data_IF_064926193215
#
_entry.id   IF_064926193215
#
_cell.length_a   1.000
_cell.length_b   1.000
_cell.length_c   1.000
_cell.angle_alpha   90.00
_cell.angle_beta   90.00
_cell.angle_gamma   90.00
#
_symmetry.space_group_name_H-M   'P 1'
#
loop_
_entity.id
_entity.type
_entity.pdbx_description
1 polymer ?
#
# COMPACT_ATOMS: atom_id res chain seq x y z
N UNK A 1 -0.43 -11.31 -21.24
CA UNK A 1 0.72 -10.92 -21.25
C UNK A 1 0.57 -10.33 -19.75
N UNK A 2 1.51 -11.31 -18.85
CA UNK A 2 1.67 -11.47 -17.20
C UNK A 2 2.51 -9.64 -17.32
N UNK A 3 1.85 -9.08 -16.57
CA UNK A 3 2.74 -7.55 -16.46
C UNK A 3 3.84 -7.87 -15.30
N UNK A 4 3.88 -8.53 -14.38
CA UNK A 4 4.68 -9.23 -13.30
C UNK A 4 4.49 -10.67 -12.78
N UNK A 5 5.44 -11.51 -12.29
CA UNK A 5 5.41 -12.80 -11.47
C UNK A 5 4.99 -12.80 -10.34
N UNK A 6 5.50 -11.83 -9.52
CA UNK A 6 4.99 -11.76 -8.09
C UNK A 6 5.27 -10.44 -7.32
N UNK A 7 5.10 -10.34 -6.09
CA UNK A 7 5.12 -9.31 -5.08
C UNK A 7 6.31 -8.75 -5.11
N UNK A 8 7.40 -9.78 -5.15
CA UNK A 8 8.55 -9.37 -5.00
C UNK A 8 9.62 -9.12 -5.92
N UNK A 9 8.92 -9.61 -7.26
CA UNK A 9 9.54 -8.76 -8.54
C UNK A 9 9.65 -7.36 -8.77
N UNK A 10 7.91 -7.21 -7.75
CA UNK A 10 7.82 -5.70 -8.48
C UNK A 10 8.29 -4.89 -7.39
N UNK A 11 8.50 -5.53 -6.40
CA UNK A 11 9.14 -4.69 -5.30
C UNK A 11 10.69 -4.42 -5.44
N UNK A 12 11.34 -5.24 -5.84
CA UNK A 12 12.77 -5.53 -6.31
C UNK A 12 13.18 -4.33 -7.22
N UNK A 13 11.92 -4.14 -8.22
CA UNK A 13 12.51 -3.49 -9.39
C UNK A 13 12.19 -1.49 -8.92
N UNK A 14 11.28 -1.76 -8.22
CA UNK A 14 10.87 -0.58 -7.54
C UNK A 14 12.16 0.08 -6.38
N UNK A 15 12.57 -0.92 -5.63
CA UNK A 15 13.61 -0.55 -4.88
C UNK A 15 15.11 -0.18 -5.69
N UNK A 16 15.06 -0.68 -6.81
CA UNK A 16 16.59 -0.69 -7.40
C UNK A 16 16.27 1.32 -7.99
N UNK A 17 15.08 1.27 -8.63
CA UNK A 17 15.42 2.72 -8.81
C UNK A 17 15.44 3.49 -7.96
N UNK A 18 14.50 3.39 -7.16
CA UNK A 18 14.35 4.52 -5.88
C UNK A 18 15.78 4.60 -5.27
N UNK A 19 17.00 3.01 -5.07
CA UNK A 19 18.28 3.16 -4.83
C UNK A 19 19.02 3.59 -5.80
N UNK A 20 18.72 4.15 -6.46
CA UNK A 20 19.37 4.44 -8.04
C UNK A 20 19.28 6.00 -8.12
N UNK A 21 18.06 6.25 -7.44
CA UNK A 21 17.65 8.22 -8.06
C UNK A 21 17.64 8.66 -6.55
N UNK A 22 18.42 8.05 -5.59
CA UNK A 22 18.06 8.56 -4.09
C UNK A 22 19.74 9.26 -3.90
N UNK A 23 19.60 10.41 -3.25
CA UNK A 23 21.48 10.77 -2.81
C UNK A 23 21.26 10.00 -1.72
N UNK A 24 22.79 9.61 -1.14
CA UNK A 24 22.45 9.35 -0.01
C UNK A 24 22.00 9.81 1.70
N UNK A 25 22.25 11.37 1.50
CA UNK A 25 21.37 11.32 2.86
C UNK A 25 19.96 11.72 2.67
N UNK A 26 19.60 11.35 1.64
CA UNK A 26 17.87 11.17 1.83
C UNK A 26 17.13 10.35 2.71
N UNK A 27 16.05 10.39 3.32
CA UNK A 27 14.91 9.92 4.23
C UNK A 27 14.39 9.26 3.49
N UNK A 28 13.85 8.33 3.35
CA UNK A 28 12.63 7.63 2.42
C UNK A 28 11.62 7.12 3.48
N UNK A 29 10.43 7.67 2.84
CA UNK A 29 9.29 7.12 3.56
C UNK A 29 8.29 6.85 2.53
N UNK A 30 8.26 5.28 2.25
CA UNK A 30 7.12 4.98 1.81
C UNK A 30 5.92 4.59 1.70
N UNK A 31 4.54 4.66 1.07
CA UNK A 31 2.87 5.02 1.47
C UNK A 31 2.73 4.44 0.34
N UNK A 32 1.54 3.57 0.21
CA UNK A 32 0.95 2.90 -0.17
C UNK A 32 -0.38 2.52 0.29
N UNK A 33 -1.62 2.27 -0.51
CA UNK A 33 -3.01 1.99 -0.29
C UNK A 33 -3.59 0.69 -0.84
N UNK A 34 -4.01 0.05 -0.02
CA UNK A 34 -4.50 -1.25 -0.28
C UNK A 34 -2.80 -2.64 -0.71
N UNK A 35 -3.24 -2.60 -2.46
CA UNK A 35 -1.92 -3.36 -2.51
C UNK A 35 -0.77 -2.48 -2.88
N UNK A 36 -1.20 -1.53 -3.26
CA UNK A 36 0.24 -0.33 -3.12
C UNK A 36 0.86 -0.75 -1.71
N UNK A 37 0.63 -0.66 -0.46
CA UNK A 37 0.79 -0.48 0.95
C UNK A 37 1.45 -2.13 1.13
N UNK A 38 0.76 -3.14 0.36
CA UNK A 38 1.90 -3.98 0.40
C UNK A 38 2.99 -3.99 -0.30
N UNK A 39 2.79 -3.80 -1.52
CA UNK A 39 4.10 -3.73 -2.57
C UNK A 39 5.32 -2.36 -1.94
N UNK A 40 4.46 -1.70 -1.34
CA UNK A 40 5.53 -0.30 -0.19
C UNK A 40 6.23 -0.98 0.97
N UNK A 41 5.87 -2.22 1.60
CA UNK A 41 6.39 -2.67 2.39
C UNK A 41 7.52 -4.27 2.27
N UNK A 42 6.88 -4.60 0.79
CA UNK A 42 8.02 -5.48 0.09
C UNK A 42 8.86 -5.13 -0.48
N UNK A 43 8.91 -3.61 -1.07
CA UNK A 43 10.06 -2.53 -1.33
C UNK A 43 10.67 -2.21 -0.32
N UNK A 44 10.74 -2.15 0.76
CA UNK A 44 11.25 -2.04 1.76
C UNK A 44 12.17 -3.23 2.10
N UNK A 45 12.02 -4.30 2.08
CA UNK A 45 13.10 -5.62 2.25
C UNK A 45 14.06 -5.29 1.34
N UNK A 46 13.88 -4.33 0.11
CA UNK A 46 15.52 -4.55 -0.77
C UNK A 46 15.99 -3.36 -0.87
N UNK A 47 15.65 -1.79 -0.03
CA UNK A 47 16.18 -0.77 -0.10
C UNK A 47 17.32 -1.49 0.82
N UNK A 48 18.48 -0.13 0.13
CA UNK A 48 19.81 -0.31 0.70
C UNK A 48 20.09 0.26 2.35
N UNK A 49 18.98 1.71 2.55
CA UNK A 49 18.68 2.37 3.39
C UNK A 49 17.17 2.01 4.66
N UNK A 50 17.72 2.37 5.96
CA UNK A 50 16.61 2.80 6.34
C UNK A 50 15.19 3.63 5.73
N UNK A 51 14.22 3.02 5.84
CA UNK A 51 12.80 3.79 5.90
C UNK A 51 11.66 3.88 6.66
N UNK A 52 10.73 4.37 6.33
CA UNK A 52 9.61 4.38 7.42
C UNK A 52 8.33 3.87 6.44
N UNK A 53 8.03 3.25 6.71
CA UNK A 53 6.24 2.66 5.57
C UNK A 53 5.00 3.16 6.04
N UNK A 54 3.76 3.76 5.52
CA UNK A 54 2.71 4.06 5.68
C UNK A 54 1.81 2.91 5.02
N UNK A 55 1.51 2.43 5.90
CA UNK A 55 0.32 1.45 4.56
C UNK A 55 -1.17 2.05 5.27
N UNK A 56 -1.63 2.34 4.11
CA UNK A 56 -3.11 2.57 4.29
C UNK A 56 -4.13 1.44 3.46
N UNK A 57 -4.72 1.06 5.28
CA UNK A 57 -5.73 0.33 4.88
C UNK A 57 -5.60 -1.41 3.91
N UNK A 58 -4.13 -1.17 4.17
CA UNK A 58 -3.76 -2.55 3.18
C UNK A 58 -3.39 -3.52 4.31
N UNK A 59 -4.28 -4.85 4.34
CA UNK A 59 -3.73 -6.07 5.56
C UNK A 59 -3.46 -7.37 4.36
N UNK A 60 -2.90 -7.98 5.67
CA UNK A 60 -2.28 -9.29 5.28
C UNK A 60 -3.08 -10.23 4.89
N UNK A 61 -4.19 -10.77 5.17
CA UNK A 61 -5.36 -11.76 5.18
C UNK A 61 -4.98 -12.35 3.61
N UNK A 62 -4.25 -12.17 2.61
CA UNK A 62 -4.44 -12.55 1.22
C UNK A 62 -5.32 -13.59 0.57
N UNK A 63 -5.07 -14.47 1.53
CA UNK A 63 -5.63 -16.15 1.95
C UNK A 63 -7.37 -16.10 1.38
N UNK A 64 -7.56 -14.70 1.89
CA UNK A 64 -9.00 -14.65 1.59
C UNK A 64 -9.65 -14.21 -0.28
N UNK A 65 -8.40 -14.29 -0.81
CA UNK A 65 -8.10 -13.91 -2.23
C UNK A 65 -8.52 -14.76 -2.95
N UNK A 66 -8.18 -16.12 -2.57
CA UNK A 66 -8.69 -17.43 -3.02
C UNK A 66 -10.29 -17.64 -3.45
N UNK A 67 -11.04 -16.95 -2.83
CA UNK A 67 -13.02 -17.02 -2.70
C UNK A 67 -13.04 -15.91 -3.88
N UNK A 68 -11.67 -14.80 -4.36
CA UNK A 68 -12.38 -13.95 -5.47
C UNK A 68 -12.47 -14.35 -6.74
N UNK A 69 -13.56 -14.53 -7.42
CA UNK A 69 -13.57 -14.94 -9.01
C UNK A 69 -13.43 -13.88 -9.85
N UNK A 70 -12.61 -13.94 -11.12
CA UNK A 70 -12.76 -12.74 -11.88
C UNK A 70 -14.03 -11.77 -12.13
N UNK A 71 -14.96 -12.77 -12.10
CA UNK A 71 -16.40 -12.43 -12.33
C UNK A 71 -17.19 -11.12 -11.14
N UNK A 72 -16.47 -11.91 -10.20
CA UNK A 72 -17.31 -11.08 -8.81
C UNK A 72 -16.16 -9.33 -9.22
N UNK A 73 -14.98 -9.08 -9.51
CA UNK A 73 -13.76 -8.49 -9.89
C UNK A 73 -14.58 -7.86 -11.06
N UNK A 74 -15.15 -8.11 -11.63
CA UNK A 74 -15.21 -7.16 -13.04
C UNK A 74 -17.00 -6.82 -13.07
N UNK A 75 -17.32 -7.58 -12.20
CA UNK A 75 -18.69 -6.67 -11.75
C UNK A 75 -18.30 -5.03 -10.58
N UNK A 76 -17.49 -5.42 -9.79
CA UNK A 76 -17.66 -4.35 -8.56
C UNK A 76 -15.98 -3.52 -9.67
N UNK A 77 -15.72 -3.36 -10.47
CA UNK A 77 -14.75 -2.88 -11.30
C UNK A 77 -15.83 -2.21 -12.24
N UNK A 78 -16.72 -2.65 -12.96
CA UNK A 78 -17.89 -2.38 -13.52
C UNK A 78 -18.55 -1.35 -13.23
N UNK A 79 -18.84 -1.31 -11.69
CA UNK A 79 -19.58 -0.86 -10.80
C UNK A 79 -18.52 0.76 -10.50
N UNK A 80 -17.37 0.55 -10.28
CA UNK A 80 -16.44 1.66 -9.90
C UNK A 80 -16.54 2.66 -11.26
N UNK A 81 -16.24 2.16 -12.28
CA UNK A 81 -15.86 3.10 -13.36
C UNK A 81 -17.21 3.30 -13.86
N UNK A 82 -18.53 3.22 -13.45
CA UNK A 82 -19.62 3.79 -14.27
C UNK A 82 -19.62 5.42 -13.27
N UNK A 83 -18.81 5.50 -12.67
CA UNK A 83 -18.81 6.88 -12.69
C UNK A 83 -17.77 8.02 -13.09
N UNK A 84 -16.75 7.40 -14.06
CA UNK A 84 -15.74 8.14 -14.65
C UNK A 84 -16.09 7.28 -16.15
N UNK A 85 -15.56 9.02 -16.74
CA UNK A 85 -15.43 8.92 -18.31
C UNK A 85 -14.18 8.35 -19.18
N UNK A 86 -15.03 7.19 -18.86
CA UNK A 86 -14.00 5.77 -19.33
C UNK A 86 -14.08 4.94 -20.99
N UNK A 87 -13.39 5.10 -21.60
CA UNK A 87 -13.87 4.50 -22.98
C UNK A 87 -13.92 2.72 -23.42
N UNK A 88 -14.96 1.94 -23.24
CA UNK A 88 -14.61 0.47 -23.30
C UNK A 88 -13.33 0.15 -23.41
N UNK A 89 -12.53 0.41 -23.97
CA UNK A 89 -11.13 -0.05 -24.39
C UNK A 89 -10.34 -0.03 -23.18
N UNK A 90 -10.35 1.21 -23.00
CA UNK A 90 -9.96 1.46 -21.77
C UNK A 90 -10.31 0.92 -20.19
N UNK A 91 -11.06 0.48 -20.63
CA UNK A 91 -12.22 0.09 -19.07
C UNK A 91 -12.18 -1.19 -19.18
N UNK A 92 -11.47 -1.90 -20.10
CA UNK A 92 -11.81 -3.65 -20.26
C UNK A 92 -10.33 -3.39 -19.66
N UNK A 93 -9.13 -3.16 -20.25
CA UNK A 93 -7.70 -3.30 -20.04
C UNK A 93 -7.15 -2.69 -18.07
N UNK A 94 -8.45 -1.96 -17.85
CA UNK A 94 -8.39 -1.21 -16.38
C UNK A 94 -8.55 -2.54 -15.77
N UNK A 95 -9.79 -3.25 -15.91
CA UNK A 95 -10.19 -4.49 -14.93
C UNK A 95 -9.44 -5.34 -15.57
N UNK A 96 -8.96 -6.20 -16.30
CA UNK A 96 -8.07 -7.09 -16.62
C UNK A 96 -6.54 -6.59 -15.53
N UNK A 97 -5.91 -5.81 -15.87
CA UNK A 97 -5.09 -5.23 -15.40
C UNK A 97 -5.03 -5.47 -13.73
N UNK A 98 -6.06 -4.63 -13.50
CA UNK A 98 -5.98 -4.88 -11.95
C UNK A 98 -6.79 -6.13 -11.19
N UNK A 99 -6.95 -7.23 -12.33
CA UNK A 99 -7.22 -8.67 -11.45
C UNK A 99 -5.73 -9.26 -11.40
N UNK A 100 -5.37 -9.08 -12.63
CA UNK A 100 -3.66 -9.73 -13.16
C UNK A 100 -2.93 -9.09 -11.40
N UNK A 101 -3.23 -7.60 -11.06
CA UNK A 101 -2.70 -7.17 -9.95
C UNK A 101 -3.14 -7.92 -8.57
N UNK A 102 -4.32 -7.98 -8.81
CA UNK A 102 -4.96 -8.43 -7.29
C UNK A 102 -4.52 -10.25 -7.18
N UNK A 103 -4.13 -10.83 -7.91
CA UNK A 103 -3.87 -12.51 -7.86
C UNK A 103 -2.13 -12.33 -7.76
N UNK A 104 -1.03 -11.37 -7.69
CA UNK A 104 -0.27 -10.98 -6.97
C UNK A 104 -0.14 -11.36 -5.71
N UNK A 105 -1.05 -10.97 -5.07
CA UNK A 105 -1.44 -11.11 -3.67
C UNK A 105 -1.91 -12.41 -2.93
N UNK A 106 -2.66 -13.35 -3.77
CA UNK A 106 -3.17 -14.23 -3.65
C UNK A 106 -2.29 -15.63 -3.64
N UNK A 107 -1.29 -15.85 -3.06
CA UNK A 107 -0.23 -16.28 -2.92
C UNK A 107 0.71 -15.65 -2.34
N UNK A 108 0.86 -14.46 -2.17
CA UNK A 108 2.02 -13.86 -1.90
C UNK A 108 1.89 -13.92 0.09
N UNK A 109 3.16 -14.30 0.93
CA UNK A 109 2.89 -14.38 1.98
C UNK A 109 4.12 -13.06 2.70
N UNK A 110 3.39 -12.09 3.48
CA UNK A 110 4.71 -10.95 3.80
C UNK A 110 6.00 -11.87 4.68
N UNK A 111 6.64 -11.17 4.64
CA UNK A 111 8.18 -11.22 5.57
C UNK A 111 8.24 -10.20 6.34
N UNK A 112 9.43 -10.11 7.26
CA UNK A 112 9.40 -9.55 7.84
C UNK A 112 10.74 -8.73 7.22
N UNK A 113 10.08 -7.31 6.93
CA UNK A 113 11.31 -5.94 6.11
C UNK A 113 12.40 -5.64 7.13
N UNK A 114 13.61 -5.62 6.05
CA UNK A 114 14.79 -5.28 6.66
C UNK A 114 15.07 -3.97 6.86
N UNK A 115 14.69 -3.52 6.20
CA UNK A 115 14.59 -2.01 6.08
C UNK A 115 14.26 -0.98 6.62
N UNK A 116 12.54 -1.53 7.51
CA UNK A 116 11.66 -0.60 8.23
C UNK A 116 12.24 -0.14 9.71
N UNK A 117 12.44 1.13 10.04
CA UNK A 117 12.56 1.23 11.06
C UNK A 117 11.04 1.78 11.93
N UNK A 118 10.16 2.06 11.26
CA UNK A 118 8.73 1.83 11.83
C UNK A 118 7.52 1.92 10.55
N UNK A 119 6.61 1.22 11.53
CA UNK A 119 5.21 0.87 9.93
C UNK A 119 4.57 1.26 10.91
N UNK A 120 3.41 1.99 9.72
CA UNK A 120 2.55 3.04 10.37
C UNK A 120 1.34 2.37 9.71
N UNK A 121 0.05 1.95 10.19
CA UNK A 121 -0.97 1.54 9.36
C UNK A 121 -2.15 2.38 9.70
N UNK A 122 -2.36 3.10 8.54
CA UNK A 122 -4.07 3.76 8.55
C UNK A 122 -5.22 3.04 7.92
N UNK A 123 -5.61 2.70 9.24
CA UNK A 123 -6.98 1.90 9.20
C UNK A 123 -8.64 1.91 8.90
N UNK A 124 -9.35 1.93 8.52
CA UNK A 124 -10.52 2.11 8.26
C UNK A 124 -11.11 1.92 9.77
N UNK A 125 -10.92 0.49 10.28
CA UNK A 125 -11.06 -0.05 11.62
C UNK A 125 -10.40 0.11 12.98
N UNK A 126 -9.18 0.57 12.83
CA UNK A 126 -8.08 1.33 14.02
C UNK A 126 -7.72 -0.18 14.09
N UNK A 127 -7.64 -1.38 13.32
CA UNK A 127 -7.15 -2.61 13.62
C UNK A 127 -5.31 -2.44 12.92
N UNK A 128 -4.90 -2.93 12.99
CA UNK A 128 -3.18 -3.49 12.53
C UNK A 128 -3.24 -3.98 11.32
N UNK A 129 -4.47 -4.51 10.66
CA UNK A 129 -4.38 -5.27 9.70
C UNK A 129 -3.52 -6.17 10.12
N UNK A 130 -2.97 -6.92 11.18
CA UNK A 130 -2.32 -8.14 10.88
C UNK A 130 -1.05 -8.03 10.83
N UNK A 131 -0.17 -6.66 10.62
CA UNK A 131 1.25 -6.35 10.58
C UNK A 131 1.88 -6.51 12.03
N UNK A 132 0.95 -6.30 12.75
CA UNK A 132 2.31 -6.59 14.20
C UNK A 132 2.87 -7.97 14.15
N UNK A 133 2.31 -9.04 13.16
CA UNK A 133 2.55 -10.44 13.35
C UNK A 133 4.49 -10.79 13.04
N UNK A 134 4.66 -9.36 12.06
CA UNK A 134 5.86 -9.19 11.33
C UNK A 134 7.03 -8.19 12.37
N UNK A 135 6.16 -7.01 12.58
CA UNK A 135 6.93 -6.26 13.47
C UNK A 135 6.10 -5.41 14.29
N UNK A 136 6.53 -4.39 15.06
CA UNK A 136 5.57 -3.46 16.18
C UNK A 136 5.11 -2.24 15.04
N UNK A 137 3.70 -1.84 15.10
CA UNK A 137 2.98 -1.27 14.23
C UNK A 137 2.51 0.08 15.08
N UNK A 138 2.71 1.06 14.58
CA UNK A 138 1.80 2.24 14.74
C UNK A 138 0.62 3.02 14.59
N UNK A 139 -0.87 2.33 14.77
CA UNK A 139 -1.99 1.94 14.16
C UNK A 139 -2.46 3.83 14.02
N UNK A 140 -3.16 4.10 13.16
CA UNK A 140 -3.94 5.46 13.23
C UNK A 140 -5.52 5.25 12.28
N UNK A 141 -6.42 4.75 13.12
CA UNK A 141 -7.81 4.97 12.39
C UNK A 141 -7.91 6.41 11.27
N UNK A 142 -8.57 6.13 10.37
CA UNK A 142 -9.27 7.16 8.99
C UNK A 142 -10.48 6.99 8.96
N UNK A 143 -11.08 7.77 8.04
CA UNK A 143 -12.43 8.09 7.55
C UNK A 143 -12.88 7.27 6.52
N UNK A 144 -13.92 6.70 6.25
CA UNK A 144 -14.21 6.31 5.04
C UNK A 144 -14.57 4.79 5.38
N UNK A 145 -14.71 4.20 3.96
CA UNK A 145 -14.51 3.00 3.56
C UNK A 145 -12.70 2.45 2.82
N UNK A 146 -12.74 1.13 2.95
CA UNK A 146 -11.75 0.74 1.90
C UNK A 146 -11.86 1.31 0.31
N UNK A 147 -13.53 1.82 -0.30
CA UNK A 147 -13.58 2.05 -1.39
C UNK A 147 -12.94 3.55 -1.70
N UNK A 148 -14.11 4.32 -0.76
CA UNK A 148 -13.96 6.03 -0.58
C UNK A 148 -12.78 6.82 0.33
N UNK A 149 -12.08 6.54 0.98
CA UNK A 149 -10.94 6.70 2.14
C UNK A 149 -9.76 7.42 1.05
N UNK A 150 -9.73 7.15 -0.17
CA UNK A 150 -8.81 8.30 -0.67
C UNK A 150 -9.51 9.34 -1.38
N UNK A 151 -10.76 9.77 -1.62
CA UNK A 151 -11.65 10.46 -2.22
C UNK A 151 -11.33 11.70 -1.60
N UNK A 152 -12.23 12.79 -2.56
CA UNK A 152 -12.20 13.83 -2.26
C UNK A 152 -12.61 14.50 -0.80
N UNK A 153 -13.70 13.78 0.03
CA UNK A 153 -14.41 13.79 0.60
C UNK A 153 -13.34 13.70 2.11
N UNK A 154 -12.42 12.43 1.97
CA UNK A 154 -11.18 12.32 2.91
C UNK A 154 -10.15 12.69 3.02
N UNK A 155 -9.75 13.45 1.71
CA UNK A 155 -8.10 13.50 1.43
C UNK A 155 -7.32 14.42 2.12
N UNK A 156 -7.57 15.78 2.90
CA UNK A 156 -7.29 16.52 3.85
C UNK A 156 -7.16 16.05 4.94
N UNK A 157 -8.06 15.45 5.54
CA UNK A 157 -7.97 14.57 7.14
C UNK A 157 -6.24 13.67 6.53
N UNK A 158 -6.63 12.73 5.60
CA UNK A 158 -5.72 12.06 4.96
C UNK A 158 -4.11 12.53 4.80
N UNK A 159 -3.83 13.56 4.36
CA UNK A 159 -2.70 14.27 3.94
C UNK A 159 -2.19 14.96 5.72
N UNK A 160 -3.45 15.20 6.01
CA UNK A 160 -2.93 16.24 7.67
C UNK A 160 -1.97 14.92 8.69
N UNK A 161 -2.78 13.35 8.18
CA UNK A 161 -2.50 12.90 9.34
C UNK A 161 -0.77 11.89 8.62
N UNK A 162 -1.07 11.67 7.44
CA UNK A 162 0.47 11.88 6.89
C UNK A 162 1.46 12.53 6.94
N UNK A 163 1.25 13.97 6.46
CA UNK A 163 2.14 15.19 7.43
C UNK A 163 2.36 15.48 8.43
N UNK A 164 1.67 14.68 9.41
CA UNK A 164 2.26 14.68 11.10
C UNK A 164 3.10 13.54 11.33
N UNK A 165 2.82 12.46 10.47
CA UNK A 165 3.84 11.13 10.70
C UNK A 165 5.22 11.87 10.56
N UNK A 166 5.40 12.61 8.90
CA UNK A 166 6.31 12.74 8.37
C UNK A 166 7.26 14.23 9.00
N UNK A 167 6.63 15.15 9.81
CA UNK A 167 6.96 16.32 10.82
C UNK A 167 7.49 15.17 12.11
N UNK A 168 7.05 14.44 12.57
CA UNK A 168 7.50 13.59 13.66
C UNK A 168 8.86 12.84 13.84
N UNK A 169 9.19 12.75 11.97
CA UNK A 169 10.58 12.98 11.95
C UNK A 169 11.98 13.57 12.64
N UNK A 170 11.42 15.25 12.73
CA UNK A 170 12.31 16.14 13.20
C UNK A 170 12.02 16.58 14.59
N UNK A 171 11.45 16.17 15.62
CA UNK A 171 11.87 16.24 17.11
C UNK A 171 11.79 15.03 17.68
N UNK A 172 13.34 14.84 17.65
CA UNK A 172 13.74 13.97 19.15
C UNK A 172 13.48 14.84 19.68
N UNK A 173 13.33 14.83 20.87
CA UNK A 173 12.82 15.13 22.33
C UNK A 173 12.59 16.63 22.65
N UNK A 174 11.28 16.51 22.76
CA UNK A 174 10.66 17.36 23.88
C UNK A 174 10.99 16.22 25.25
N UNK A 175 11.69 16.42 25.86
CA UNK A 175 11.63 16.08 27.40
C UNK A 175 10.96 17.44 28.07
N UNK A 176 9.75 16.45 28.88
CA UNK A 176 9.49 16.98 29.84
C UNK A 176 9.83 16.82 31.42
#
# INVERSE_FOLDING_TARGET
MKFYESVQSVAERYAEEINRLRNRESDVVLIGASLGGTIAVEIATYLKVKCKVIVIDSGTEYKKLRACTYRDHKMDMDQILKNYAVDDFTKYWMILNSWDMLMLLQEYEPTIPTAVEKLYVFSIDESDLGWSRLMPTSTTKIAGTHEDMLSVKHCHEMATKIYRVLCQTENGSVKD
#
